data_IF_498214682856
#
_entry.id   IF_498214682856
#
_cell.length_a   1.000
_cell.length_b   1.000
_cell.length_c   1.000
_cell.angle_alpha   90.00
_cell.angle_beta   90.00
_cell.angle_gamma   90.00
#
_symmetry.space_group_name_H-M   'P 1'
#
loop_
_entity.id
_entity.type
_entity.pdbx_description
1 polymer ?
#
# COMPACT_ATOMS: atom_id res chain seq x y z
N UNK A 1 -16.96 32.38 23.06
CA UNK A 1 -16.99 31.87 22.28
C UNK A 1 -16.36 31.04 20.99
N UNK A 2 -15.02 31.81 20.84
CA UNK A 2 -13.95 31.16 20.33
C UNK A 2 -12.88 30.48 20.48
N UNK A 3 -13.16 30.33 21.95
CA UNK A 3 -12.11 29.73 22.91
C UNK A 3 -12.31 27.80 22.64
N UNK A 4 -13.46 27.37 22.52
CA UNK A 4 -13.49 26.33 22.69
C UNK A 4 -13.70 25.53 21.21
N UNK A 5 -13.67 25.77 20.46
CA UNK A 5 -13.15 25.77 18.58
C UNK A 5 -11.76 25.34 18.58
N UNK A 6 -11.14 26.29 19.81
CA UNK A 6 -9.21 25.79 19.48
C UNK A 6 -9.21 24.66 20.49
N UNK A 7 -10.58 24.20 21.25
CA UNK A 7 -9.78 23.00 21.71
C UNK A 7 -9.81 21.40 21.46
N UNK A 8 -10.55 21.51 19.71
CA UNK A 8 -10.85 20.54 19.25
C UNK A 8 -10.38 20.74 17.74
N UNK A 9 -9.03 20.82 17.80
CA UNK A 9 -9.01 21.11 16.14
C UNK A 9 -9.28 20.00 15.58
N UNK A 10 -10.72 20.52 14.49
CA UNK A 10 -10.96 19.26 13.26
C UNK A 10 -11.62 18.27 13.27
N UNK A 11 -12.93 18.17 14.04
CA UNK A 11 -13.93 16.91 14.03
C UNK A 11 -14.18 16.10 13.03
N UNK A 12 -13.11 16.29 12.24
CA UNK A 12 -13.06 15.58 10.69
C UNK A 12 -11.62 15.36 10.49
N UNK A 13 -11.44 14.06 10.36
CA UNK A 13 -10.41 13.62 10.27
C UNK A 13 -9.87 14.11 8.13
N UNK A 14 -8.36 14.74 8.42
CA UNK A 14 -8.10 14.69 7.07
C UNK A 14 -7.35 13.12 6.42
N UNK A 15 -8.00 12.95 5.45
CA UNK A 15 -8.05 11.20 5.01
C UNK A 15 -6.97 11.61 4.01
N UNK A 16 -6.55 12.82 3.39
CA UNK A 16 -5.81 13.26 2.45
C UNK A 16 -4.59 12.78 3.16
N UNK A 17 -4.09 12.94 4.38
CA UNK A 17 -2.78 12.27 4.54
C UNK A 17 -2.42 10.92 4.52
N UNK A 18 -3.19 10.18 4.25
CA UNK A 18 -3.08 8.63 4.27
C UNK A 18 -3.45 8.23 2.54
N UNK A 19 -3.35 9.10 1.57
CA UNK A 19 -3.28 8.56 0.29
C UNK A 19 -2.03 7.23 0.15
N UNK A 20 -1.29 7.56 0.37
CA UNK A 20 -0.30 6.33 0.31
C UNK A 20 -0.96 4.81 0.21
N UNK A 21 -1.40 4.85 1.95
CA UNK A 21 -1.73 3.78 2.71
C UNK A 21 -3.32 3.61 1.96
N UNK A 22 -4.06 3.97 1.49
CA UNK A 22 -5.07 4.06 1.01
C UNK A 22 -5.02 3.37 -0.65
N UNK A 23 -3.90 3.68 -1.46
CA UNK A 23 -3.49 2.79 -2.68
C UNK A 23 -3.16 1.58 -1.90
N UNK A 24 -2.31 1.54 -1.43
CA UNK A 24 -1.93 -0.05 -0.81
C UNK A 24 -2.91 -0.89 -0.78
N UNK A 25 -3.98 -0.31 0.47
CA UNK A 25 -5.02 -1.25 0.74
C UNK A 25 -5.92 -1.05 -0.45
N UNK A 26 -6.21 -0.52 -1.43
CA UNK A 26 -7.26 -0.57 -2.24
C UNK A 26 -6.13 -1.78 -3.28
N UNK A 27 -5.03 -2.11 -3.47
CA UNK A 27 -4.20 -2.75 -3.93
C UNK A 27 -4.26 -3.84 -3.23
N UNK A 28 -4.39 -4.40 -2.27
CA UNK A 28 -4.84 -5.71 -1.79
C UNK A 28 -5.92 -5.87 -1.80
N UNK A 29 -7.25 -5.35 -1.84
CA UNK A 29 -8.43 -5.69 -1.70
C UNK A 29 -8.64 -5.69 -3.01
N UNK A 30 -7.72 -4.87 -3.87
CA UNK A 30 -8.18 -5.72 -5.77
C UNK A 30 -7.52 -7.18 -6.02
N UNK A 31 -6.34 -7.09 -5.84
CA UNK A 31 -5.60 -8.98 -5.40
C UNK A 31 -6.38 -9.83 -4.80
N UNK A 32 -7.36 -9.98 -3.78
CA UNK A 32 -8.15 -10.79 -2.81
C UNK A 32 -9.42 -10.83 -4.30
N UNK A 33 -10.34 -9.50 -4.70
CA UNK A 33 -10.92 -9.80 -5.56
C UNK A 33 -10.56 -10.33 -6.84
N UNK A 34 -9.53 -10.03 -7.48
CA UNK A 34 -8.97 -10.83 -8.76
C UNK A 34 -8.78 -12.36 -8.63
N UNK A 35 -7.93 -12.74 -7.07
CA UNK A 35 -7.63 -14.13 -6.91
C UNK A 35 -9.13 -14.52 -6.84
N UNK A 36 -10.03 -14.53 -6.18
CA UNK A 36 -11.42 -15.15 -6.47
C UNK A 36 -11.91 -14.80 -7.86
N UNK A 37 -11.89 -14.19 -8.42
CA UNK A 37 -12.50 -14.23 -9.74
C UNK A 37 -11.51 -14.46 -11.25
N UNK A 38 -10.38 -14.14 -10.73
CA UNK A 38 -9.45 -15.28 -11.92
C UNK A 38 -9.11 -16.51 -11.66
N UNK A 39 -9.10 -16.99 -13.08
CA UNK A 39 -8.58 -18.80 -13.29
C UNK A 39 -6.71 -18.19 -13.10
N UNK A 40 -6.14 -19.56 -12.73
CA UNK A 40 -4.65 -19.57 -12.29
C UNK A 40 -3.97 -19.24 -13.38
N UNK A 41 -4.77 -19.28 -14.50
CA UNK A 41 -3.55 -19.00 -15.81
C UNK A 41 -3.58 -17.55 -16.37
N UNK A 42 -4.43 -17.03 -15.30
CA UNK A 42 -4.25 -15.56 -15.61
C UNK A 42 -3.77 -14.51 -14.15
N UNK A 43 -2.98 -15.38 -13.52
CA UNK A 43 -2.33 -15.02 -12.10
C UNK A 43 -1.11 -13.96 -12.28
N UNK A 44 -0.18 -13.76 -13.50
CA UNK A 44 0.99 -12.59 -14.07
C UNK A 44 -0.21 -11.40 -14.00
N UNK A 45 -1.17 -11.38 -14.27
CA UNK A 45 -2.22 -9.87 -14.35
C UNK A 45 -2.02 -9.37 -13.17
N UNK A 46 -2.06 -10.29 -12.18
CA UNK A 46 -2.05 -9.83 -10.85
C UNK A 46 -1.02 -9.50 -10.08
N UNK A 47 0.64 -9.94 -10.62
CA UNK A 47 1.55 -9.69 -10.77
C UNK A 47 1.60 -7.84 -10.53
N UNK A 48 1.59 -7.77 -12.26
CA UNK A 48 1.39 -6.50 -12.76
C UNK A 48 0.69 -5.86 -11.82
N UNK A 49 -0.48 -5.93 -11.46
CA UNK A 49 -1.04 -5.37 -10.82
C UNK A 49 -0.47 -4.65 -9.26
N UNK A 50 -0.39 -5.71 -8.44
CA UNK A 50 0.73 -5.05 -7.50
C UNK A 50 1.56 -4.31 -7.97
N UNK A 51 2.77 -4.33 -8.38
CA UNK A 51 3.39 -3.78 -8.69
C UNK A 51 3.40 -2.30 -9.65
N UNK A 52 2.10 -2.02 -10.16
CA UNK A 52 1.71 -0.95 -10.64
C UNK A 52 0.91 0.07 -9.02
N UNK A 53 0.35 -1.20 -8.44
CA UNK A 53 -0.10 -0.67 -6.67
C UNK A 53 0.91 0.34 -6.19
N UNK A 54 1.82 -0.58 -5.62
CA UNK A 54 2.91 -0.16 -5.13
C UNK A 54 3.65 1.16 -5.50
N UNK A 55 3.84 0.88 -6.59
CA UNK A 55 4.43 2.22 -7.58
C UNK A 55 4.04 3.18 -7.37
N UNK A 56 2.35 3.33 -7.50
CA UNK A 56 1.47 4.36 -7.45
C UNK A 56 1.82 4.83 -5.86
N UNK A 57 1.59 3.88 -4.51
CA UNK A 57 1.69 4.53 -3.70
C UNK A 57 3.19 4.93 -3.69
N UNK A 58 3.98 4.47 -3.70
CA UNK A 58 5.38 4.69 -3.68
C UNK A 58 5.52 6.52 -4.33
N UNK A 59 5.10 6.58 -5.62
CA UNK A 59 4.52 7.93 -6.21
C UNK A 59 3.97 8.79 -5.05
N UNK A 60 2.83 8.58 -4.89
CA UNK A 60 2.08 9.22 -3.72
C UNK A 60 2.74 9.65 -2.13
N UNK A 61 3.65 8.67 -1.94
CA UNK A 61 4.55 8.96 -0.87
C UNK A 61 5.11 10.22 -0.62
N UNK A 62 5.87 10.10 -2.53
CA UNK A 62 6.74 11.51 -2.87
C UNK A 62 6.05 12.83 -2.64
N UNK A 63 4.49 12.81 -2.38
CA UNK A 63 4.46 14.34 -2.52
C UNK A 63 4.00 14.76 -0.98
N UNK A 64 4.14 13.89 -0.15
CA UNK A 64 4.18 14.26 1.45
C UNK A 64 5.71 14.51 1.36
N UNK A 65 7.12 14.92 1.34
CA UNK A 65 8.18 15.66 1.82
C UNK A 65 7.80 16.81 2.07
N UNK A 66 8.55 16.89 2.89
CA UNK A 66 8.33 18.04 3.59
C UNK A 66 6.71 19.01 4.53
N UNK A 67 6.08 17.85 3.92
CA UNK A 67 4.66 18.12 4.97
C UNK A 67 5.06 17.56 6.24
N UNK A 68 4.06 18.44 7.46
CA UNK A 68 4.80 17.89 9.24
C UNK A 68 2.50 18.57 9.50
N UNK A 69 2.11 17.08 8.93
CA UNK A 69 0.49 17.40 9.28
C UNK A 69 0.37 16.16 10.59
N UNK A 70 -0.61 16.17 11.23
CA UNK A 70 -1.08 15.27 11.91
C UNK A 70 -2.85 15.16 11.67
N UNK A 71 -3.59 13.86 11.54
CA UNK A 71 -5.01 13.65 11.55
C UNK A 71 -5.52 12.49 12.33
N UNK A 72 -6.43 11.96 12.76
CA UNK A 72 -7.55 11.18 13.09
C UNK A 72 -6.91 11.41 14.85
N UNK A 73 -6.90 12.40 15.38
CA UNK A 73 -6.69 13.05 16.72
C UNK A 73 -4.97 12.52 17.34
N UNK A 74 -4.13 12.78 16.58
CA UNK A 74 -3.22 12.17 16.75
C UNK A 74 -2.35 11.01 16.09
N UNK A 75 -3.71 9.89 16.35
CA UNK A 75 -3.06 8.92 15.75
C UNK A 75 -2.04 8.46 14.58
N UNK A 76 -2.04 9.68 13.24
CA UNK A 76 -1.54 9.68 12.08
C UNK A 76 -0.56 10.56 12.22
N UNK A 77 0.82 10.74 11.69
CA UNK A 77 1.78 11.79 11.39
C UNK A 77 2.28 11.82 10.14
N UNK A 78 1.71 12.42 9.33
CA UNK A 78 2.73 12.77 7.91
C UNK A 78 3.61 13.83 8.18
N UNK A 79 5.05 13.03 8.55
CA UNK A 79 6.76 13.89 7.78
C UNK A 79 7.28 13.40 7.57
N UNK A 80 8.42 13.65 7.15
CA UNK A 80 9.55 13.20 6.51
C UNK A 80 10.55 11.85 7.28
N UNK A 81 10.18 11.63 8.21
CA UNK A 81 10.75 9.92 8.83
C UNK A 81 9.30 9.48 8.15
N UNK A 82 7.90 9.21 8.33
CA UNK A 82 6.99 8.61 7.86
C UNK A 82 7.14 8.24 6.37
N UNK A 83 7.25 9.49 5.44
CA UNK A 83 8.07 9.42 4.19
C UNK A 83 8.84 8.73 3.82
N UNK A 84 10.03 8.66 4.67
CA UNK A 84 11.17 7.86 4.67
C UNK A 84 11.12 6.21 5.27
N UNK A 85 10.28 5.63 5.66
CA UNK A 85 9.92 4.67 5.91
C UNK A 85 8.94 3.55 4.92
N UNK A 86 7.79 4.49 4.68
CA UNK A 86 7.39 4.33 3.89
C UNK A 86 8.03 3.58 2.33
N UNK A 87 8.73 4.82 2.36
CA UNK A 87 10.05 4.77 0.81
C UNK A 87 10.18 3.05 0.73
N UNK A 88 11.29 2.85 2.20
CA UNK A 88 11.87 1.33 2.18
C UNK A 88 11.15 0.34 2.39
N UNK A 89 9.77 0.90 3.02
CA UNK A 89 8.97 -0.73 2.90
C UNK A 89 8.37 -1.11 1.31
N UNK A 90 7.94 -0.06 1.11
CA UNK A 90 7.20 0.29 -0.08
C UNK A 90 8.19 -0.47 -1.33
N UNK A 91 9.94 0.02 -1.27
CA UNK A 91 10.81 -0.30 -2.50
C UNK A 91 11.06 -2.11 -1.72
N UNK A 92 11.10 -1.95 -0.56
CA UNK A 92 11.06 -3.52 -0.31
C UNK A 92 10.21 -4.73 -0.36
N UNK A 93 9.17 -4.16 -0.39
CA UNK A 93 7.77 -4.77 -1.28
C UNK A 93 7.71 -5.25 -2.58
N UNK A 94 8.06 -3.84 -3.35
CA UNK A 94 8.24 -4.00 -4.95
C UNK A 94 9.29 -5.14 -5.08
N UNK A 95 10.59 -5.28 -4.53
CA UNK A 95 11.74 -5.76 -4.97
C UNK A 95 11.35 -7.55 -4.23
N UNK A 96 10.72 -7.54 -3.35
CA UNK A 96 9.72 -8.80 -3.21
C UNK A 96 8.85 -9.48 -3.95
N UNK A 97 8.31 -8.65 -4.47
CA UNK A 97 6.92 -9.20 -5.96
C UNK A 97 8.22 -9.40 -7.04
N UNK A 98 8.98 -8.51 -7.20
CA UNK A 98 10.42 -8.74 -8.77
C UNK A 98 10.38 -10.06 -8.52
N UNK A 99 11.14 -10.39 -7.19
CA UNK A 99 11.58 -11.46 -6.70
C UNK A 99 10.74 -12.97 -6.51
N UNK A 100 9.66 -12.89 -6.09
CA UNK A 100 8.95 -14.17 -5.85
C UNK A 100 8.21 -14.37 -7.58
N UNK A 101 7.93 -13.36 -8.24
CA UNK A 101 8.02 -13.74 -9.91
C UNK A 101 8.60 -14.40 -10.40
N UNK A 102 9.37 -14.08 -10.38
CA UNK A 102 11.03 -15.16 -11.09
C UNK A 102 10.87 -16.43 -10.45
N UNK A 103 10.58 -16.67 -9.35
CA UNK A 103 11.37 -17.98 -8.71
C UNK A 103 10.12 -18.81 -8.72
N UNK A 104 8.71 -18.57 -9.45
CA UNK A 104 7.74 -19.27 -9.43
C UNK A 104 7.05 -19.48 -10.75
N UNK A 105 7.37 -18.84 -11.54
CA UNK A 105 7.57 -19.15 -13.13
C UNK A 105 8.56 -20.43 -13.72
N UNK A 106 9.51 -20.74 -12.80
CA UNK A 106 10.51 -21.49 -12.82
C UNK A 106 9.88 -23.11 -12.06
N UNK A 107 9.72 -23.04 -11.01
CA UNK A 107 9.00 -23.81 -10.11
C UNK A 107 7.77 -23.87 -9.96
N UNK A 108 6.94 -24.63 -10.70
CA UNK A 108 5.51 -24.94 -10.66
C UNK A 108 5.43 -25.82 -9.54
N UNK A 109 5.61 -26.22 -8.55
CA UNK A 109 5.61 -27.38 -7.47
C UNK A 109 3.84 -27.59 -7.33
N UNK A 110 3.43 -28.80 -7.09
CA UNK A 110 1.79 -29.38 -7.56
C UNK A 110 1.79 -28.93 -5.92
N UNK A 111 2.17 -27.60 -4.83
CA UNK A 111 1.52 -27.75 -3.79
C UNK A 111 1.77 -26.52 -3.01
N UNK A 112 2.14 -25.20 -3.58
CA UNK A 112 2.87 -24.05 -3.33
C UNK A 112 1.72 -23.20 -2.84
N UNK A 113 1.79 -22.12 -1.96
CA UNK A 113 0.75 -21.02 -1.93
C UNK A 113 0.64 -20.07 -3.06
N UNK A 114 -0.67 -19.92 -3.98
CA UNK A 114 -0.90 -19.16 -4.97
C UNK A 114 -0.14 -17.63 -4.53
N UNK A 115 0.58 -17.07 -5.51
CA UNK A 115 1.24 -16.10 -6.09
C UNK A 115 0.09 -14.98 -5.21
N UNK A 116 -1.12 -14.30 -5.56
CA UNK A 116 -1.44 -13.80 -5.17
C UNK A 116 -1.88 -13.79 -3.41
N UNK A 117 -2.10 -14.23 -3.06
CA UNK A 117 -2.51 -14.79 -1.69
C UNK A 117 -0.69 -14.29 -0.99
N UNK A 118 0.33 -14.81 -1.30
CA UNK A 118 1.25 -14.53 -1.04
C UNK A 118 1.69 -12.65 -1.00
N UNK A 119 1.16 -12.02 -2.23
CA UNK A 119 1.43 -10.84 -2.67
C UNK A 119 0.27 -9.96 -1.79
N UNK A 120 -0.94 -10.44 -1.25
CA UNK A 120 -1.65 -9.88 -0.36
C UNK A 120 -1.25 -9.48 1.18
N UNK A 121 -0.18 -9.99 1.61
CA UNK A 121 0.33 -10.25 2.83
C UNK A 121 1.51 -9.24 3.03
N UNK A 122 2.13 -8.57 1.72
CA UNK A 122 2.80 -7.72 1.81
C UNK A 122 2.51 -6.10 1.47
#
# INVERSE_FOLDING_TARGET
METVTQLFPHINPDVTLIIPQLIVLGTALLLLLGDVLLDRSRHSVLTWLTLVGFGAALVANFFYIGVNRTTFNGMFRADDISVFVNLIALTGAILSVMISASYLEKNVESGGMPLPEYYVLL
#
